data_IF_565240929050
#
_entry.id   IF_565240929050
#
_cell.length_a   1.000
_cell.length_b   1.000
_cell.length_c   1.000
_cell.angle_alpha   90.00
_cell.angle_beta   90.00
_cell.angle_gamma   90.00
#
_symmetry.space_group_name_H-M   'P 1'
#
loop_
_entity.id
_entity.type
_entity.pdbx_description
1 polymer ?
#
# COMPACT_ATOMS: atom_id res chain seq x y z
N UNK A 1 18.17 7.13 -54.66
CA UNK A 1 17.26 7.63 -53.42
C UNK A 1 16.72 5.94 -52.78
N UNK A 2 17.63 5.80 -52.04
CA UNK A 2 17.50 4.72 -51.25
C UNK A 2 17.87 5.08 -49.90
N UNK A 3 18.44 5.74 -48.94
CA UNK A 3 18.94 5.80 -47.92
C UNK A 3 18.27 6.63 -46.37
N UNK A 4 16.70 7.17 -47.41
CA UNK A 4 15.44 7.97 -46.11
C UNK A 4 15.19 6.69 -45.52
N UNK A 5 14.96 5.70 -46.09
CA UNK A 5 13.41 4.86 -45.66
C UNK A 5 14.60 4.30 -44.34
N UNK A 6 15.64 3.85 -44.24
CA UNK A 6 16.30 2.97 -43.20
C UNK A 6 16.74 4.17 -41.77
N UNK A 7 16.88 5.46 -42.18
CA UNK A 7 16.83 5.83 -40.66
C UNK A 7 15.61 6.67 -40.22
N UNK A 8 14.46 6.48 -40.45
CA UNK A 8 13.16 6.08 -39.83
C UNK A 8 12.16 4.84 -39.04
N UNK A 9 12.92 3.59 -39.55
CA UNK A 9 12.85 2.55 -38.65
C UNK A 9 13.90 2.43 -37.45
N UNK A 10 15.17 3.11 -37.57
CA UNK A 10 15.80 3.03 -36.46
C UNK A 10 15.51 4.10 -35.33
N UNK A 11 14.84 5.07 -35.79
CA UNK A 11 14.44 6.10 -34.19
C UNK A 11 12.90 5.51 -34.04
N UNK A 12 12.42 4.82 -34.21
CA UNK A 12 10.86 3.97 -33.60
C UNK A 12 11.25 2.98 -33.03
N UNK A 13 12.13 2.16 -33.36
CA UNK A 13 12.67 1.03 -32.57
C UNK A 13 13.09 1.50 -30.99
N UNK A 14 13.73 2.70 -30.81
CA UNK A 14 14.67 3.57 -30.18
C UNK A 14 13.18 3.88 -28.73
N UNK A 15 12.65 4.35 -29.25
CA UNK A 15 11.40 5.06 -28.49
C UNK A 15 10.66 4.16 -27.84
N UNK A 16 10.43 2.85 -28.10
CA UNK A 16 9.43 1.86 -27.39
C UNK A 16 11.06 1.02 -26.08
N UNK A 17 12.13 1.20 -26.66
CA UNK A 17 12.88 -0.20 -25.77
C UNK A 17 13.50 1.09 -24.44
N UNK A 18 13.61 2.79 -24.92
CA UNK A 18 13.79 3.52 -23.33
C UNK A 18 12.93 3.67 -22.59
N UNK A 19 11.36 2.94 -22.57
CA UNK A 19 10.47 3.85 -21.93
C UNK A 19 10.54 2.77 -20.47
N UNK A 20 11.08 1.41 -20.31
CA UNK A 20 10.68 0.10 -19.60
C UNK A 20 12.22 0.26 -18.56
N UNK A 21 13.02 0.92 -18.48
CA UNK A 21 14.14 1.46 -18.07
C UNK A 21 14.09 2.30 -16.96
N UNK A 22 12.84 3.45 -16.72
CA UNK A 22 12.21 4.28 -15.36
C UNK A 22 11.48 3.26 -14.65
N UNK A 23 11.18 2.59 -14.66
CA UNK A 23 10.17 1.67 -13.57
C UNK A 23 11.35 0.66 -12.69
N UNK A 24 12.84 1.39 -12.70
CA UNK A 24 13.66 1.14 -11.36
C UNK A 24 13.10 1.37 -9.65
N UNK A 25 11.69 0.97 -10.07
CA UNK A 25 11.62 0.82 -7.97
C UNK A 25 12.73 0.35 -7.78
N UNK A 26 13.02 1.43 -6.85
CA UNK A 26 14.17 1.09 -5.53
C UNK A 26 13.31 -0.15 -4.54
N UNK A 27 14.02 -1.05 -4.68
CA UNK A 27 13.77 -2.39 -3.62
C UNK A 27 14.09 -1.89 -2.34
N UNK A 28 12.73 -1.34 -1.64
CA UNK A 28 12.50 -0.51 -0.83
C UNK A 28 12.75 -1.25 0.44
N UNK A 29 14.20 -1.08 0.52
CA UNK A 29 14.62 -1.31 2.16
C UNK A 29 14.14 -0.50 3.33
N UNK A 30 13.34 0.43 2.93
CA UNK A 30 12.86 0.98 4.43
C UNK A 30 11.38 0.12 4.66
N UNK A 31 11.43 0.51 6.00
CA UNK A 31 10.24 -0.34 6.88
C UNK A 31 8.91 0.61 6.13
N UNK A 32 7.93 -0.04 5.71
CA UNK A 32 6.53 0.60 4.98
C UNK A 32 5.51 0.30 6.15
N UNK A 33 4.14 0.66 5.58
CA UNK A 33 2.86 0.28 6.48
C UNK A 33 1.81 0.33 5.63
N UNK A 34 1.47 -0.99 4.88
CA UNK A 34 -0.11 -1.09 4.50
C UNK A 34 -1.46 -1.21 4.79
N UNK A 35 -2.39 -0.73 4.39
CA UNK A 35 -3.69 -0.81 5.26
C UNK A 35 -4.65 -0.62 4.03
N UNK A 36 -5.35 -1.80 3.22
CA UNK A 36 -5.95 -1.31 2.03
C UNK A 36 -7.27 -0.98 2.77
N UNK A 37 -7.73 0.22 2.71
CA UNK A 37 -9.13 0.51 2.54
C UNK A 37 -9.27 1.21 3.54
N UNK A 38 -8.08 2.00 4.80
CA UNK A 38 -8.19 2.52 5.88
C UNK A 38 -8.75 4.06 5.32
N UNK A 39 -9.79 4.37 6.26
CA UNK A 39 -10.44 5.55 6.32
C UNK A 39 -10.14 6.01 7.50
N UNK A 40 -10.21 7.16 7.33
CA UNK A 40 -10.02 8.46 8.45
C UNK A 40 -11.30 8.11 9.64
N UNK A 41 -11.01 8.15 10.86
CA UNK A 41 -11.70 7.77 11.98
C UNK A 41 -11.90 6.25 12.03
N UNK A 42 -11.73 5.55 10.66
CA UNK A 42 -11.88 3.95 10.47
C UNK A 42 -10.88 2.76 11.82
N UNK A 43 -11.80 1.39 11.31
CA UNK A 43 -10.56 0.60 11.59
C UNK A 43 -9.98 -0.46 10.91
N UNK A 44 -8.20 -0.42 10.82
CA UNK A 44 -7.90 -1.01 9.83
C UNK A 44 -6.81 -2.37 10.61
N UNK A 45 -6.31 -3.55 9.55
CA UNK A 45 -5.37 -4.41 9.50
C UNK A 45 -4.26 -3.65 9.05
N UNK A 46 -3.17 -2.77 9.89
CA UNK A 46 -1.71 -1.99 9.83
C UNK A 46 -1.13 -3.34 9.86
N UNK A 47 -0.04 -3.16 8.56
CA UNK A 47 0.58 -4.19 8.21
C UNK A 47 1.92 -3.53 8.07
N UNK A 48 2.92 -3.41 8.47
CA UNK A 48 4.41 -3.29 8.77
C UNK A 48 4.89 -4.07 8.22
N UNK A 49 5.94 -3.63 7.34
CA UNK A 49 6.64 -4.30 6.54
C UNK A 49 8.24 -4.19 6.70
N UNK A 50 8.97 -4.67 7.62
CA UNK A 50 10.69 -4.00 8.16
C UNK A 50 11.32 -5.00 7.35
N UNK A 51 12.11 -4.83 6.66
CA UNK A 51 13.37 -5.22 6.26
C UNK A 51 14.80 -5.53 6.77
N UNK A 52 15.66 -5.88 7.10
CA UNK A 52 16.95 -6.40 7.57
C UNK A 52 18.10 -5.94 6.85
N UNK A 53 18.01 -4.54 6.98
CA UNK A 53 19.48 -3.97 6.39
C UNK A 53 20.88 -4.40 6.42
N UNK A 54 20.77 -5.27 7.19
CA UNK A 54 22.55 -5.64 7.88
C UNK A 54 22.79 -7.00 7.22
N UNK A 55 23.91 -6.92 7.09
CA UNK A 55 24.44 -8.05 6.12
C UNK A 55 24.92 -9.10 6.82
N UNK A 56 24.84 -8.73 8.24
CA UNK A 56 25.24 -9.91 9.16
C UNK A 56 24.32 -10.04 10.63
N UNK A 57 23.66 -8.75 10.85
CA UNK A 57 22.75 -9.07 12.07
C UNK A 57 21.47 -9.07 11.80
N UNK A 58 20.54 -10.05 12.85
CA UNK A 58 19.19 -10.04 12.54
C UNK A 58 18.52 -9.22 12.91
N UNK A 59 17.16 -8.62 12.54
CA UNK A 59 16.51 -8.02 13.15
C UNK A 59 15.35 -8.64 14.53
N UNK A 60 15.92 -8.09 15.89
CA UNK A 60 15.04 -8.61 16.69
C UNK A 60 13.99 -8.50 17.75
N UNK A 61 13.81 -6.89 17.26
CA UNK A 61 12.71 -6.36 17.94
C UNK A 61 12.32 -5.33 17.07
N UNK A 62 11.20 -4.66 17.21
CA UNK A 62 10.61 -3.95 16.43
C UNK A 62 9.44 -3.16 17.33
N UNK A 63 9.43 -1.75 17.64
CA UNK A 63 8.71 -0.85 18.25
C UNK A 63 8.24 0.27 17.45
N UNK A 64 6.87 0.37 17.14
CA UNK A 64 6.50 1.25 16.48
C UNK A 64 5.44 2.22 17.22
N UNK A 65 5.67 3.45 17.45
CA UNK A 65 4.27 4.55 17.67
C UNK A 65 3.31 4.49 17.39
N UNK A 66 1.99 4.68 18.14
CA UNK A 66 0.53 5.29 17.84
C UNK A 66 0.10 6.53 17.87
N UNK A 67 -0.70 6.81 17.03
CA UNK A 67 -1.11 8.16 17.35
C UNK A 67 -2.51 8.11 18.33
N UNK A 68 -2.19 7.56 19.51
CA UNK A 68 -3.43 7.59 20.05
C UNK A 68 -4.29 6.72 19.77
N UNK A 69 -4.31 5.70 19.77
CA UNK A 69 -5.65 4.77 18.95
C UNK A 69 -6.12 3.91 20.58
N UNK A 70 -7.64 4.31 20.28
CA UNK A 70 -8.56 3.61 21.69
C UNK A 70 -8.45 1.85 21.48
N UNK A 71 -8.58 1.08 20.07
CA UNK A 71 -8.04 0.10 20.57
C UNK A 71 -6.80 -0.42 19.08
N UNK A 72 -5.97 -1.36 19.97
CA UNK A 72 -5.01 -1.96 19.13
C UNK A 72 -4.52 -3.31 19.43
N UNK A 73 -4.57 -4.55 18.01
CA UNK A 73 -4.49 -5.65 18.85
C UNK A 73 -3.73 -6.52 17.92
N UNK A 74 -2.77 -6.99 17.93
CA UNK A 74 -1.65 -8.17 17.51
C UNK A 74 -2.40 -9.89 16.80
N UNK A 75 -1.95 -10.03 15.73
CA UNK A 75 -1.89 -11.28 15.24
C UNK A 75 -1.03 -12.05 16.21
N UNK A 76 -1.19 -13.10 16.91
CA UNK A 76 -0.59 -14.21 17.49
C UNK A 76 0.74 -14.35 16.21
N UNK A 77 1.86 -14.29 16.56
CA UNK A 77 3.20 -14.68 16.09
C UNK A 77 4.23 -15.32 17.06
N UNK A 78 4.43 -16.77 16.03
CA UNK A 78 5.14 -18.40 16.65
C UNK A 78 6.77 -17.42 16.61
N UNK A 79 7.54 -17.92 17.64
CA UNK A 79 8.86 -17.10 17.84
C UNK A 79 8.59 -15.20 18.08
N UNK A 80 7.72 -14.55 18.24
CA UNK A 80 7.76 -13.34 19.04
C UNK A 80 6.84 -13.09 19.91
N UNK A 81 7.16 -12.06 20.87
CA UNK A 81 6.09 -11.44 22.33
C UNK A 81 5.52 -10.13 21.03
N UNK A 82 4.80 -10.25 21.71
CA UNK A 82 4.14 -8.61 21.30
C UNK A 82 3.29 -7.88 22.11
N UNK A 83 3.53 -6.72 22.30
CA UNK A 83 3.03 -6.16 23.68
C UNK A 83 2.42 -4.66 22.79
N UNK A 84 1.50 -4.29 23.81
CA UNK A 84 0.88 -3.17 23.20
C UNK A 84 1.15 -2.30 24.62
N UNK A 85 1.00 -0.70 24.74
CA UNK A 85 1.36 0.00 25.60
C UNK A 85 0.34 0.80 25.43
N UNK A 86 -0.17 0.95 26.89
CA UNK A 86 -1.06 2.19 26.60
C UNK A 86 -1.44 3.16 28.04
N UNK A 87 -1.06 4.26 27.29
CA UNK A 87 -1.38 5.33 28.29
C UNK A 87 -2.84 4.73 29.85
N UNK A 88 -2.14 5.26 31.03
CA UNK A 88 -2.59 4.46 32.21
C UNK A 88 -4.21 5.09 32.64
N UNK A 89 -3.93 6.18 31.82
CA UNK A 89 -5.41 7.01 32.30
C UNK A 89 -6.09 7.18 31.09
N UNK A 90 -5.96 7.55 30.12
CA UNK A 90 -6.88 7.54 28.99
C UNK A 90 -6.86 6.41 28.20
N UNK A 91 -6.25 5.13 28.97
CA UNK A 91 -6.33 3.85 27.81
C UNK A 91 -5.98 3.43 26.48
N UNK A 92 -5.90 4.65 25.76
CA UNK A 92 -5.16 4.61 24.46
C UNK A 92 -3.89 4.22 24.16
N UNK A 93 -3.80 3.41 23.17
CA UNK A 93 -2.63 2.80 22.79
C UNK A 93 -1.01 3.33 21.86
N UNK A 94 -0.27 3.38 22.90
CA UNK A 94 1.28 4.75 22.57
C UNK A 94 1.66 4.05 21.94
N UNK A 95 1.93 2.90 21.73
CA UNK A 95 3.17 1.91 21.07
C UNK A 95 2.99 0.96 20.70
N UNK A 96 3.49 -0.46 19.81
CA UNK A 96 3.21 -1.77 20.00
C UNK A 96 5.09 -1.95 19.82
N UNK A 97 5.09 -2.76 20.49
CA UNK A 97 6.53 -3.82 20.53
C UNK A 97 6.35 -5.27 20.00
N UNK A 98 6.92 -5.63 19.07
CA UNK A 98 7.38 -7.18 18.89
C UNK A 98 8.72 -7.46 19.31
N UNK A 99 9.03 -8.97 20.43
CA UNK A 99 10.19 -9.06 20.36
C UNK A 99 10.54 -10.24 20.47
N UNK A 100 11.50 -10.64 19.69
CA UNK A 100 12.04 -12.31 19.18
C UNK A 100 11.98 -12.95 20.37
N UNK A 101 11.63 -14.30 20.23
CA UNK A 101 12.35 -15.44 21.27
C UNK A 101 14.09 -15.44 20.83
N UNK A 102 14.85 -16.07 21.99
CA UNK A 102 15.84 -16.80 21.94
C UNK A 102 16.11 -16.84 20.66
N UNK A 103 17.18 -16.76 19.55
CA UNK A 103 17.70 -17.68 18.43
C UNK A 103 16.51 -17.30 17.36
N UNK A 104 15.08 -16.09 17.41
CA UNK A 104 14.39 -16.18 16.33
C UNK A 104 14.74 -14.75 15.71
N UNK A 105 14.47 -14.22 14.63
CA UNK A 105 14.67 -12.89 14.33
C UNK A 105 14.45 -13.08 12.90
N UNK A 106 14.94 -11.82 12.22
CA UNK A 106 14.45 -12.00 10.73
C UNK A 106 15.99 -11.44 10.08
N UNK A 107 16.60 -12.46 9.22
CA UNK A 107 17.90 -12.73 9.17
C UNK A 107 18.13 -11.67 7.96
N UNK A 108 19.52 -11.08 7.52
CA UNK A 108 20.21 -10.27 6.72
C UNK A 108 19.41 -10.42 5.30
N UNK A 109 18.95 -9.46 4.39
CA UNK A 109 18.36 -9.74 3.22
C UNK A 109 16.74 -10.32 3.14
N UNK A 110 16.06 -10.78 3.86
CA UNK A 110 14.88 -10.95 4.73
C UNK A 110 14.30 -9.60 5.28
N UNK A 111 12.57 -9.63 4.98
CA UNK A 111 11.69 -9.03 5.51
C UNK A 111 11.21 -9.98 6.36
N UNK A 112 10.35 -9.25 7.34
CA UNK A 112 8.87 -9.44 8.65
C UNK A 112 7.47 -8.56 8.46
N UNK A 113 6.31 -9.11 8.53
CA UNK A 113 5.46 -8.60 8.47
C UNK A 113 4.90 -8.13 9.84
N UNK A 114 4.47 -7.64 10.10
CA UNK A 114 4.27 -7.10 11.71
C UNK A 114 2.50 -6.53 11.65
N UNK A 115 1.63 -7.43 12.03
CA UNK A 115 0.63 -6.73 12.02
C UNK A 115 -0.57 -6.68 13.46
N UNK A 116 -1.30 -5.29 13.22
CA UNK A 116 -2.11 -4.47 13.93
C UNK A 116 -3.46 -4.36 13.52
N UNK A 117 -4.08 -5.12 13.66
CA UNK A 117 -5.57 -4.54 13.88
C UNK A 117 -5.64 -3.06 15.01
N UNK A 118 -6.31 -2.27 14.55
CA UNK A 118 -6.36 -0.64 15.25
C UNK A 118 -7.05 0.18 14.55
N UNK A 119 -7.24 1.20 15.42
CA UNK A 119 -7.90 2.21 15.39
C UNK A 119 -9.04 2.53 16.60
N UNK A 120 -9.86 4.01 16.64
CA UNK A 120 -9.95 4.33 14.92
C UNK A 120 -9.04 5.58 14.62
N UNK A 121 -8.58 5.47 13.50
CA UNK A 121 -7.70 6.18 12.84
C UNK A 121 -7.64 7.50 13.03
N UNK A 122 -6.47 8.02 13.21
CA UNK A 122 -7.01 9.75 13.04
C UNK A 122 -7.72 10.51 11.91
N UNK A 123 -8.54 11.80 11.95
CA UNK A 123 -9.50 12.14 11.34
C UNK A 123 -7.98 13.25 10.24
N UNK A 124 -7.46 12.83 9.97
CA UNK A 124 -6.68 13.81 8.65
C UNK A 124 -6.03 12.67 7.47
N UNK A 125 -5.45 13.47 6.55
CA UNK A 125 -5.05 12.68 5.21
C UNK A 125 -3.91 11.51 5.26
N UNK A 126 -2.64 11.60 6.25
CA UNK A 126 -1.33 11.02 6.27
C UNK A 126 -1.24 10.67 7.67
N UNK A 127 -1.09 9.91 8.18
CA UNK A 127 -0.56 9.41 9.55
C UNK A 127 1.33 8.82 9.34
N UNK A 128 1.66 9.27 9.96
CA UNK A 128 3.52 8.75 10.15
C UNK A 128 3.04 7.71 11.52
N UNK A 129 4.20 6.60 11.76
CA UNK A 129 4.47 5.77 12.51
C UNK A 129 5.62 5.68 12.87
N UNK A 130 6.25 6.88 13.88
CA UNK A 130 7.93 6.41 14.01
C UNK A 130 7.99 4.77 14.29
N UNK A 131 9.01 4.39 14.02
CA UNK A 131 9.90 2.52 14.21
C UNK A 131 10.64 3.32 15.31
N UNK A 132 11.31 1.93 15.61
CA UNK A 132 12.41 1.23 16.48
C UNK A 132 12.30 0.08 15.68
N UNK A 133 13.94 -0.01 15.17
CA UNK A 133 14.52 -1.77 14.91
C UNK A 133 15.59 -1.74 15.35
N UNK A 134 15.45 -3.07 16.51
CA UNK A 134 16.78 -3.42 16.85
C UNK A 134 17.09 -4.49 16.51
N UNK A 135 18.84 -4.51 16.40
CA UNK A 135 19.02 -5.78 15.58
C UNK A 135 19.86 -6.75 16.43
N UNK A 136 20.61 -7.86 16.19
CA UNK A 136 21.13 -8.62 17.09
C UNK A 136 22.60 -8.44 17.54
N UNK A 137 23.53 -7.42 17.01
CA UNK A 137 24.60 -6.77 17.56
C UNK A 137 24.49 -5.49 18.48
N UNK A 138 23.06 -5.46 18.48
CA UNK A 138 22.61 -4.19 19.37
C UNK A 138 22.63 -3.19 18.79
N UNK A 139 22.76 -2.83 17.64
CA UNK A 139 22.61 -2.01 16.93
C UNK A 139 21.04 -1.16 16.90
N UNK A 140 20.91 -0.13 16.82
CA UNK A 140 19.36 0.57 16.81
C UNK A 140 19.57 1.94 15.44
N UNK A 141 18.21 1.63 14.53
CA UNK A 141 18.12 2.04 13.92
C UNK A 141 16.37 2.50 13.96
N UNK A 142 16.25 3.92 13.74
CA UNK A 142 15.34 4.96 14.32
C UNK A 142 14.51 5.24 12.64
N UNK A 143 13.29 4.60 12.39
CA UNK A 143 12.83 5.13 11.04
C UNK A 143 11.88 6.00 11.45
N UNK A 144 12.43 7.44 11.74
CA UNK A 144 11.64 8.89 12.23
C UNK A 144 11.67 9.51 11.37
N UNK A 145 12.51 9.88 9.90
CA UNK A 145 12.75 11.30 9.67
C UNK A 145 11.80 11.18 8.48
N UNK A 146 11.35 12.92 8.65
CA UNK A 146 10.05 13.23 7.83
C UNK A 146 10.56 13.43 6.45
N UNK A 147 9.19 13.48 5.67
CA UNK A 147 9.89 13.98 4.00
C UNK A 147 11.01 15.50 3.86
N UNK A 148 12.28 14.91 2.73
CA UNK A 148 12.98 16.35 2.98
C UNK A 148 12.09 17.65 2.21
N UNK A 149 12.64 18.90 2.55
CA UNK A 149 12.20 20.04 1.84
C UNK A 149 12.59 19.84 0.80
N UNK A 150 13.36 19.74 -0.34
CA UNK A 150 13.84 19.54 -1.63
C UNK A 150 13.27 18.14 -2.30
N UNK A 151 12.42 17.73 -1.73
CA UNK A 151 11.54 16.58 -2.50
C UNK A 151 12.66 14.91 -2.20
N UNK A 152 13.62 14.71 -1.84
CA UNK A 152 14.39 13.70 -1.60
C UNK A 152 13.78 12.83 -0.92
N UNK A 153 14.20 11.51 -1.31
CA UNK A 153 13.72 10.80 0.23
C UNK A 153 14.73 10.32 1.19
N UNK A 154 14.15 10.68 2.37
CA UNK A 154 14.89 10.58 3.48
C UNK A 154 15.92 9.01 3.55
N UNK A 155 16.91 8.77 4.26
CA UNK A 155 17.71 7.59 4.47
C UNK A 155 16.68 6.36 5.24
N UNK A 156 15.90 7.01 6.59
CA UNK A 156 15.86 5.93 7.21
C UNK A 156 14.29 7.46 7.66
N UNK A 157 12.99 7.07 6.92
CA UNK A 157 11.90 7.61 6.44
C UNK A 157 10.80 7.01 7.68
N UNK A 158 9.74 7.81 8.15
CA UNK A 158 9.09 7.31 8.94
C UNK A 158 7.84 6.99 8.22
N UNK A 159 7.67 5.40 8.36
CA UNK A 159 6.30 4.86 7.45
C UNK A 159 5.04 5.74 7.87
N UNK A 160 4.28 5.59 6.46
CA UNK A 160 3.25 6.71 6.53
C UNK A 160 1.82 6.01 6.05
N UNK A 161 0.61 6.34 6.31
CA UNK A 161 -0.50 6.05 5.72
C UNK A 161 -1.12 7.06 5.20
N UNK A 162 -1.63 7.17 3.90
CA UNK A 162 -2.55 7.77 3.45
C UNK A 162 -3.96 6.84 4.19
N UNK A 163 -4.73 7.80 4.72
CA UNK A 163 -6.27 7.64 4.84
C UNK A 163 -7.41 8.62 3.86
N UNK A 164 -8.01 7.66 3.38
CA UNK A 164 -9.35 8.29 2.56
C UNK A 164 -10.11 8.87 3.39
N UNK A 165 -10.83 9.52 3.00
CA UNK A 165 -12.22 10.61 4.00
C UNK A 165 -13.28 9.48 3.80
N UNK A 166 -14.02 9.89 5.31
CA UNK A 166 -14.70 8.86 5.62
C UNK A 166 -15.98 9.07 5.05
N UNK A 167 -16.50 8.44 4.35
CA UNK A 167 -17.83 8.82 3.45
C UNK A 167 -19.15 8.73 4.56
N UNK A 168 -18.93 8.83 5.94
CA UNK A 168 -20.11 9.07 6.65
C UNK A 168 -20.98 8.19 6.94
N UNK A 169 -20.40 6.62 6.24
CA UNK A 169 -21.28 5.41 6.60
C UNK A 169 -20.63 4.82 7.68
N UNK A 170 -20.63 5.29 9.34
CA UNK A 170 -20.32 4.38 10.20
C UNK A 170 -20.93 2.83 9.93
N UNK A 171 -20.53 2.42 10.44
CA UNK A 171 -20.56 0.65 10.62
C UNK A 171 -21.92 0.74 11.85
N UNK A 172 -22.95 1.01 12.10
CA UNK A 172 -24.09 -0.15 12.62
C UNK A 172 -23.57 -0.66 13.74
N UNK A 173 -24.75 0.19 14.66
CA UNK A 173 -25.35 0.01 15.62
C UNK A 173 -26.60 0.59 15.62
N UNK A 174 -27.80 -0.70 15.14
CA UNK A 174 -28.96 -0.43 14.63
C UNK A 174 -29.76 -1.88 15.02
N UNK A 175 -29.63 -2.39 16.33
CA UNK A 175 -30.42 -3.55 16.54
C UNK A 175 -31.99 -2.66 16.92
N UNK A 176 -33.31 -3.51 15.74
CA UNK A 176 -34.70 -3.56 15.74
C UNK A 176 -34.95 -2.41 16.87
N UNK A 177 -36.54 -2.06 16.29
CA UNK A 177 -37.66 -2.86 15.89
C UNK A 177 -38.63 -1.87 15.21
N UNK A 178 -38.99 -2.69 14.54
CA UNK A 178 -40.18 -2.72 13.35
C UNK A 178 -40.88 -1.64 12.73
N UNK A 179 -41.05 -1.38 11.59
CA UNK A 179 -42.39 -1.23 10.92
C UNK A 179 -41.95 -1.47 9.20
N UNK A 180 -43.26 -2.20 8.22
CA UNK A 180 -42.99 -2.96 6.93
C UNK A 180 -43.00 -1.81 6.04
N UNK A 181 -41.97 -1.87 4.88
CA UNK A 181 -42.55 -2.01 3.43
C UNK A 181 -41.54 -2.60 2.62
N UNK A 182 -41.80 -3.12 1.72
CA UNK A 182 -41.19 -3.01 0.10
C UNK A 182 -40.08 -3.24 -0.37
N UNK A 183 -39.86 -4.26 -1.15
CA UNK A 183 -39.00 -3.66 -2.39
C UNK A 183 -38.29 -2.94 -2.74
N UNK A 184 -36.65 -2.70 -2.77
CA UNK A 184 -35.84 -2.08 -4.12
C UNK A 184 -34.45 -2.36 -3.56
N UNK A 185 -33.73 -3.68 -4.45
CA UNK A 185 -32.75 -3.43 -4.16
C UNK A 185 -32.16 -2.14 -5.19
N UNK A 186 -31.10 -1.39 -5.03
CA UNK A 186 -30.56 -0.18 -5.08
C UNK A 186 -28.96 -0.61 -5.57
N UNK A 187 -28.56 -1.93 -6.14
CA UNK A 187 -27.17 -1.48 -6.74
C UNK A 187 -27.19 -1.05 -7.90
N UNK A 188 -26.78 0.31 -8.40
CA UNK A 188 -27.16 0.85 -9.26
C UNK A 188 -25.93 2.40 -9.78
N UNK A 189 -24.49 2.15 -8.64
CA UNK A 189 -23.89 3.20 -9.08
C UNK A 189 -22.59 2.70 -9.92
N UNK A 190 -22.18 1.79 -9.60
CA UNK A 190 -21.11 0.90 -10.38
C UNK A 190 -21.36 0.15 -11.85
N UNK A 191 -22.80 -0.40 -11.80
CA UNK A 191 -23.04 -0.97 -13.06
C UNK A 191 -23.22 -0.05 -14.79
N UNK A 192 -23.41 1.19 -13.97
CA UNK A 192 -24.07 1.83 -15.11
C UNK A 192 -22.56 2.32 -15.35
N UNK A 193 -21.35 2.56 -14.72
CA UNK A 193 -19.70 3.09 -15.06
C UNK A 193 -19.34 1.71 -15.91
N UNK A 194 -19.44 0.72 -15.11
CA UNK A 194 -18.98 -0.41 -15.74
C UNK A 194 -19.61 -0.85 -17.35
N UNK A 195 -20.73 -0.45 -17.26
CA UNK A 195 -21.31 -0.78 -18.75
C UNK A 195 -21.41 0.42 -19.41
N UNK A 196 -21.22 1.67 -19.10
CA UNK A 196 -20.39 2.30 -20.31
C UNK A 196 -19.46 2.00 -20.67
N UNK A 197 -18.18 2.25 -19.76
CA UNK A 197 -16.74 1.60 -20.00
C UNK A 197 -16.62 0.18 -21.03
N UNK A 198 -17.67 -0.83 -20.49
CA UNK A 198 -17.48 -1.57 -21.39
C UNK A 198 -17.99 -1.94 -22.90
N UNK A 199 -18.99 -0.69 -22.57
CA UNK A 199 -19.75 -0.15 -24.20
C UNK A 199 -19.20 0.40 -24.75
N UNK A 200 -18.06 1.72 -24.51
CA UNK A 200 -17.11 2.39 -25.23
C UNK A 200 -15.90 1.21 -25.75
N UNK A 201 -15.45 0.57 -25.29
CA UNK A 201 -14.42 -0.31 -25.30
C UNK A 201 -14.45 -1.51 -26.55
N UNK A 202 -16.00 -1.63 -26.78
CA UNK A 202 -16.20 -2.80 -27.14
C UNK A 202 -16.52 -2.07 -28.86
N UNK A 203 -16.87 -0.48 -28.87
CA UNK A 203 -17.17 0.14 -30.11
C UNK A 203 -15.62 0.57 -30.56
N UNK A 204 -14.82 1.17 -29.88
CA UNK A 204 -13.32 1.17 -30.01
C UNK A 204 -12.75 0.31 -30.76
N UNK A 205 -12.81 -1.33 -29.92
CA UNK A 205 -12.26 -2.66 -30.24
C UNK A 205 -12.71 -3.07 -32.18
N UNK A 206 -13.86 -2.71 -32.61
CA UNK A 206 -14.59 -2.84 -33.52
C UNK A 206 -13.97 -1.83 -34.41
N UNK A 207 -14.27 -0.97 -34.19
CA UNK A 207 -13.90 0.39 -35.32
C UNK A 207 -12.03 -0.57 -35.51
N UNK A 208 -11.64 -0.67 -34.64
CA UNK A 208 -10.03 -1.09 -34.27
C UNK A 208 -10.09 -1.81 -35.71
N UNK A 209 -10.72 -3.32 -35.58
CA UNK A 209 -10.37 -4.21 -36.08
C UNK A 209 -11.38 -3.88 -37.45
N UNK A 210 -12.28 -3.24 -37.64
CA UNK A 210 -12.45 -2.83 -39.30
C UNK A 210 -11.69 -1.89 -40.37
N UNK A 211 -11.17 -1.45 -39.47
CA UNK A 211 -9.32 -0.43 -39.83
C UNK A 211 -8.43 -1.51 -40.47
N UNK A 212 -8.06 -2.43 -39.06
CA UNK A 212 -7.00 -3.14 -39.31
C UNK A 212 -7.58 -4.59 -40.40
N UNK A 213 -8.43 -4.97 -40.53
CA UNK A 213 -9.16 -5.84 -41.67
C UNK A 213 -8.84 -4.61 -42.71
N UNK A 214 -9.21 -3.36 -43.85
CA UNK A 214 -9.30 -3.10 -44.13
C UNK A 214 -7.88 -2.66 -44.76
N UNK A 215 -6.87 -2.41 -43.69
CA UNK A 215 -5.29 -2.60 -44.52
C UNK A 215 -4.55 -3.46 -44.63
N UNK A 216 -5.13 -4.91 -44.58
CA UNK A 216 -5.02 -6.06 -44.62
C UNK A 216 -5.40 -6.16 -46.19
N UNK A 217 -6.47 -6.12 -46.51
CA UNK A 217 -7.14 -6.24 -47.68
C UNK A 217 -6.04 -5.05 -48.48
N UNK A 218 -6.08 -4.34 -48.24
CA UNK A 218 -5.39 -2.72 -49.44
C UNK A 218 -3.71 -3.30 -49.61
N UNK A 219 -3.31 -3.81 -48.57
CA UNK A 219 -1.83 -4.23 -48.89
C UNK A 219 -1.86 -5.48 -49.67
N UNK A 220 -2.92 -6.98 -49.69
CA UNK A 220 -3.21 -7.34 -51.05
C UNK A 220 -2.99 -7.27 -52.42
N UNK A 221 -3.61 -5.91 -52.35
CA UNK A 221 -4.42 -5.47 -53.41
C UNK A 221 -3.17 -4.54 -54.59
N UNK A 222 -2.34 -4.11 -53.98
CA UNK A 222 -0.98 -3.66 -54.05
C UNK A 222 0.25 -4.17 -54.35
#
# INVERSE_FOLDING_TARGET
MKNTLISRALITAAATGGAILLAGGIASAHVSVVAPGATQGGYSVLTFRVPTESDTASTTKVTVALPDLKSARTEPMPGWTAVVEKDPTSLVAKSVTWTADPGVGVGPGQFQQFVLSAGPLPTQDEVSFNAVQTYSDGNVVNWDQAALADGSEPDKPAPSLTLAASTGDAHGSSADTHATNETTATESSNDNTARWLGGAGLVLGALGAALGLGALVRSKRS
#
